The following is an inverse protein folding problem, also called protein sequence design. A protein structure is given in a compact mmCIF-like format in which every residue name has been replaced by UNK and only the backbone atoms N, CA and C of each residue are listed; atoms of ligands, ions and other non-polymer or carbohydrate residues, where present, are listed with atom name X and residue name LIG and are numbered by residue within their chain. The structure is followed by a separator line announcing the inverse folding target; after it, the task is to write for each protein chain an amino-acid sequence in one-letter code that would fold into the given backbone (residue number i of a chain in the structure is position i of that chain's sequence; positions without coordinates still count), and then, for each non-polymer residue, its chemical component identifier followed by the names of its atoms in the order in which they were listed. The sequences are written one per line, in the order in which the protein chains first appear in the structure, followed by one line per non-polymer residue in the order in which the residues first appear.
data_IF_742912558181
#
_entry.id   IF_742912558181
#
_cell.length_a   1.000
_cell.length_b   1.000
_cell.length_c   1.000
_cell.angle_alpha   90.00
_cell.angle_beta   90.00
_cell.angle_gamma   90.00
#
_symmetry.space_group_name_H-M   'P 1'
#
loop_
_entity.id
_entity.type
_entity.pdbx_description
1 polymer ?
#
# COMPACT_ATOMS: atom_id res chain seq x y z
N UNK A 1 -47.69 -28.09 -48.75
CA UNK A 1 -46.26 -28.24 -48.15
C UNK A 1 -45.41 -26.81 -47.95
N UNK A 2 -45.59 -26.65 -47.15
CA UNK A 2 -45.00 -25.45 -46.29
C UNK A 2 -44.45 -25.86 -44.61
N UNK A 3 -42.66 -26.19 -44.72
CA UNK A 3 -42.27 -26.46 -43.63
C UNK A 3 -41.72 -25.03 -43.12
N UNK A 4 -42.47 -24.81 -41.61
CA UNK A 4 -42.03 -23.54 -40.91
C UNK A 4 -40.54 -23.66 -40.59
N UNK A 5 -39.85 -23.02 -40.22
CA UNK A 5 -38.51 -22.40 -39.81
C UNK A 5 -38.97 -22.24 -38.29
N UNK A 6 -38.50 -23.25 -37.50
CA UNK A 6 -38.00 -22.85 -36.19
C UNK A 6 -36.51 -22.45 -36.03
N UNK A 7 -36.72 -20.68 -35.74
CA UNK A 7 -35.79 -20.29 -34.97
C UNK A 7 -35.22 -20.96 -33.81
N UNK A 8 -33.83 -21.15 -34.07
CA UNK A 8 -33.50 -21.79 -32.48
C UNK A 8 -33.19 -20.53 -31.88
N UNK A 9 -33.46 -20.12 -30.93
CA UNK A 9 -33.75 -19.11 -29.86
C UNK A 9 -32.35 -19.72 -29.02
N UNK A 10 -31.83 -21.07 -28.90
CA UNK A 10 -31.02 -20.93 -28.01
C UNK A 10 -29.52 -20.54 -28.38
N UNK A 11 -29.25 -19.89 -29.05
CA UNK A 11 -27.99 -19.07 -29.09
C UNK A 11 -28.03 -17.59 -28.09
N UNK A 12 -28.74 -17.10 -27.99
CA UNK A 12 -28.53 -15.84 -26.98
C UNK A 12 -28.32 -16.41 -26.14
N UNK A 13 -27.33 -17.08 -25.44
CA UNK A 13 -26.66 -16.76 -24.41
C UNK A 13 -25.58 -15.89 -23.78
N UNK A 14 -26.66 -14.99 -23.07
CA UNK A 14 -26.06 -13.73 -22.07
C UNK A 14 -25.03 -14.35 -21.88
N UNK A 15 -23.77 -13.90 -21.99
CA UNK A 15 -22.48 -13.64 -21.64
C UNK A 15 -22.78 -12.91 -20.49
N UNK A 16 -23.15 -13.44 -19.42
CA UNK A 16 -22.96 -12.73 -18.11
C UNK A 16 -21.17 -12.20 -18.01
N UNK A 17 -21.42 -11.06 -17.90
CA UNK A 17 -20.10 -10.16 -17.95
C UNK A 17 -19.62 -10.65 -16.34
N UNK A 18 -18.99 -11.87 -15.92
CA UNK A 18 -18.29 -11.86 -14.67
C UNK A 18 -17.67 -10.30 -14.81
N UNK A 19 -18.34 -9.60 -14.18
CA UNK A 19 -17.71 -8.25 -13.45
C UNK A 19 -16.92 -9.41 -12.03
N UNK A 20 -15.79 -9.40 -13.00
CA UNK A 20 -14.71 -9.81 -12.09
C UNK A 20 -14.37 -8.54 -10.84
N UNK A 21 -15.33 -8.55 -10.06
CA UNK A 21 -15.08 -7.79 -8.51
C UNK A 21 -13.55 -8.03 -8.17
N UNK A 22 -12.85 -6.82 -8.67
CA UNK A 22 -11.72 -6.90 -8.51
C UNK A 22 -11.07 -6.92 -6.53
N UNK A 23 -10.84 -8.27 -6.63
CA UNK A 23 -10.56 -8.78 -4.97
C UNK A 23 -10.26 -7.53 -4.42
N UNK A 24 -10.73 -6.94 -3.37
CA UNK A 24 -9.94 -5.99 -2.51
C UNK A 24 -9.15 -6.49 -1.74
N UNK A 25 -7.60 -6.04 -2.05
CA UNK A 25 -6.03 -6.96 -1.53
C UNK A 25 -5.47 -5.70 -0.73
N UNK A 26 -4.89 -5.83 0.05
CA UNK A 26 -4.00 -4.74 1.03
C UNK A 26 -2.51 -5.52 1.21
N UNK A 27 -1.46 -4.35 1.24
CA UNK A 27 0.01 -5.38 1.21
C UNK A 27 0.77 -4.87 2.66
N UNK A 28 0.87 -5.83 3.47
CA UNK A 28 2.20 -5.28 4.14
C UNK A 28 3.42 -5.62 3.60
N UNK A 29 4.39 -4.54 3.65
CA UNK A 29 5.64 -4.60 3.13
C UNK A 29 6.55 -4.70 4.55
N UNK A 30 7.28 -5.65 4.76
CA UNK A 30 8.09 -5.61 6.13
C UNK A 30 9.54 -5.70 5.86
N UNK A 31 10.37 -4.88 6.58
CA UNK A 31 12.08 -5.16 6.29
C UNK A 31 12.11 -6.36 7.20
N UNK A 32 13.48 -7.13 6.54
CA UNK A 32 13.93 -8.18 7.29
C UNK A 32 15.43 -7.61 7.54
N UNK A 33 16.23 -7.66 8.51
CA UNK A 33 17.32 -7.57 9.05
C UNK A 33 17.83 -8.46 9.66
N UNK A 34 18.90 -9.71 9.67
CA UNK A 34 19.96 -10.19 10.61
C UNK A 34 18.80 -11.94 10.84
N UNK A 35 17.19 -11.92 9.84
CA UNK A 35 17.08 -12.56 9.80
C UNK A 35 15.82 -12.21 11.44
N UNK A 36 15.47 -11.02 11.54
CA UNK A 36 14.30 -10.41 12.18
C UNK A 36 13.80 -9.56 11.33
N UNK A 37 12.22 -9.63 11.54
CA UNK A 37 11.33 -8.64 10.78
C UNK A 37 11.53 -7.16 11.77
N UNK A 38 11.54 -5.93 11.19
CA UNK A 38 10.94 -4.78 11.86
C UNK A 38 10.07 -4.05 11.84
N UNK A 39 10.10 -3.84 13.31
CA UNK A 39 8.59 -2.70 13.40
C UNK A 39 7.75 -3.42 13.43
N UNK A 40 7.70 -4.45 13.49
CA UNK A 40 6.48 -5.70 13.55
C UNK A 40 5.23 -5.76 14.25
N UNK A 41 5.14 -4.85 15.23
CA UNK A 41 4.15 -4.35 15.82
C UNK A 41 3.14 -3.25 15.03
N UNK A 42 3.59 -2.71 14.28
CA UNK A 42 3.33 -1.66 13.75
C UNK A 42 2.47 -2.16 12.27
N UNK A 43 3.33 -3.15 11.67
CA UNK A 43 2.85 -3.32 10.31
C UNK A 43 1.45 -4.50 11.42
N UNK A 44 1.57 -5.08 11.90
CA UNK A 44 0.43 -5.40 13.11
C UNK A 44 -0.61 -5.04 13.15
N UNK A 45 -0.30 -4.15 14.20
CA UNK A 45 -1.95 -2.93 13.83
C UNK A 45 -2.25 -1.94 12.93
N UNK A 46 -1.12 -1.93 11.93
CA UNK A 46 -1.67 -1.34 10.37
C UNK A 46 -2.66 -2.42 9.77
N UNK A 47 -2.14 -3.93 9.90
CA UNK A 47 -3.01 -4.91 9.06
C UNK A 47 -4.43 -4.73 10.11
N UNK A 48 -4.53 -5.10 11.36
CA UNK A 48 -5.90 -5.53 12.21
C UNK A 48 -6.33 -3.86 11.89
N UNK A 49 -5.93 -2.47 11.72
CA UNK A 49 -6.96 -1.59 11.49
C UNK A 49 -7.89 -2.04 9.79
N UNK A 50 -6.91 -2.02 8.89
CA UNK A 50 -7.67 -2.21 7.58
C UNK A 50 -8.41 -3.64 7.26
N UNK A 51 -8.53 -4.59 8.32
CA UNK A 51 -9.43 -5.76 8.23
C UNK A 51 -10.33 -5.38 9.28
N UNK A 52 -10.22 -4.86 10.27
CA UNK A 52 -11.43 -3.80 11.00
C UNK A 52 -12.63 -2.81 10.27
N UNK A 53 -11.87 -2.35 9.10
CA UNK A 53 -12.48 -1.35 8.07
C UNK A 53 -12.78 -2.10 7.15
N UNK A 54 -12.42 -2.88 6.24
CA UNK A 54 -12.89 -3.48 5.30
C UNK A 54 -13.20 -5.10 5.73
N UNK A 55 -13.38 -5.54 6.49
CA UNK A 55 -13.49 -7.30 6.59
C UNK A 55 -13.94 -7.22 8.15
N UNK A 56 -14.72 -6.76 8.38
CA UNK A 56 -15.25 -6.67 9.99
C UNK A 56 -15.64 -8.12 10.40
N UNK A 57 -16.39 -8.82 9.26
CA UNK A 57 -17.01 -10.03 9.47
C UNK A 57 -15.86 -11.23 9.74
N UNK A 58 -14.68 -11.71 9.46
CA UNK A 58 -13.32 -11.67 9.39
C UNK A 58 -12.62 -12.13 11.03
N UNK A 59 -12.56 -10.36 11.49
CA UNK A 59 -12.57 -10.84 12.75
C UNK A 59 -11.03 -10.29 12.72
N UNK A 60 -10.71 -9.78 13.71
CA UNK A 60 -9.20 -9.56 14.08
C UNK A 60 -8.64 -11.29 14.47
N UNK A 61 -9.34 -11.42 15.60
CA UNK A 61 -8.73 -12.45 16.42
C UNK A 61 -8.39 -13.67 15.13
N UNK A 62 -9.12 -13.52 14.11
CA UNK A 62 -9.05 -15.29 13.38
C UNK A 62 -7.67 -15.06 12.30
N UNK A 63 -7.05 -13.29 12.44
CA UNK A 63 -5.66 -13.54 11.56
C UNK A 63 -4.53 -13.42 12.31
N UNK A 64 -3.57 -14.34 11.87
CA UNK A 64 -2.84 -15.14 12.55
C UNK A 64 -1.75 -13.48 12.51
N UNK A 65 -0.66 -13.82 13.62
CA UNK A 65 0.37 -12.70 14.18
C UNK A 65 1.06 -12.59 12.67
N UNK A 66 1.88 -11.68 12.21
CA UNK A 66 2.14 -11.30 10.94
C UNK A 66 4.26 -12.37 11.99
N UNK A 67 4.56 -11.87 13.16
CA UNK A 67 5.86 -12.53 13.77
C UNK A 67 5.72 -14.28 13.22
N UNK A 68 4.62 -14.57 13.47
CA UNK A 68 4.46 -16.30 13.58
C UNK A 68 4.47 -16.67 11.44
N UNK A 69 4.04 -15.90 10.98
CA UNK A 69 4.04 -16.01 9.92
C UNK A 69 5.71 -15.97 9.26
N UNK A 70 6.21 -15.17 9.46
CA UNK A 70 7.31 -14.37 8.90
C UNK A 70 8.47 -15.08 9.86
N UNK A 71 8.68 -16.60 8.54
CA UNK A 71 9.80 -17.40 8.64
C UNK A 71 11.45 -16.42 8.80
N UNK A 72 12.07 -17.05 9.22
CA UNK A 72 13.30 -16.41 9.30
C UNK A 72 14.21 -16.95 8.13
N UNK A 73 14.80 -15.97 7.16
CA UNK A 73 15.63 -16.96 6.40
C UNK A 73 16.85 -16.40 6.59
N UNK A 74 17.79 -17.74 7.07
CA UNK A 74 18.95 -17.01 7.71
C UNK A 74 19.96 -16.74 6.94
N UNK A 75 19.79 -16.94 5.56
CA UNK A 75 20.83 -16.03 4.78
C UNK A 75 20.87 -15.31 3.24
N UNK A 76 19.82 -13.98 4.42
CA UNK A 76 20.12 -13.25 4.04
C UNK A 76 20.01 -12.34 5.13
N UNK A 77 21.15 -11.28 4.77
CA UNK A 77 21.67 -9.97 5.83
C UNK A 77 20.14 -8.91 5.07
N UNK A 78 19.63 -9.12 4.32
CA UNK A 78 18.67 -7.60 4.31
C UNK A 78 17.45 -8.28 2.61
N UNK A 79 16.50 -7.88 3.27
CA UNK A 79 15.39 -8.36 2.56
C UNK A 79 13.84 -7.76 2.73
N UNK A 80 13.13 -7.93 1.73
CA UNK A 80 11.57 -7.53 2.04
C UNK A 80 10.74 -8.87 2.08
N UNK A 81 9.99 -9.31 3.29
CA UNK A 81 8.36 -9.59 3.04
C UNK A 81 7.29 -9.18 2.80
N UNK A 82 6.49 -9.70 0.99
CA UNK A 82 5.11 -8.76 0.98
C UNK A 82 4.13 -9.46 1.54
N UNK A 83 3.97 -9.25 2.47
CA UNK A 83 2.51 -10.22 2.94
C UNK A 83 1.05 -9.27 2.39
N UNK A 84 0.41 -9.85 1.60
CA UNK A 84 -0.54 -9.83 0.73
C UNK A 84 -1.68 -10.56 1.76
N UNK A 85 -3.11 -9.52 1.91
CA UNK A 85 -4.14 -10.32 2.67
C UNK A 85 -5.56 -9.45 1.69
N UNK A 86 -6.77 -9.95 2.58
CA UNK A 86 -7.38 -9.69 1.51
C UNK A 86 -9.16 -10.19 2.94
N UNK A 87 -10.45 -10.38 2.22
CA UNK A 87 -11.57 -10.86 2.99
C UNK A 87 -10.91 -12.32 3.13
N UNK A 88 -10.16 -13.07 2.62
CA UNK A 88 -10.21 -14.45 3.19
C UNK A 88 -8.90 -14.67 3.48
N UNK A 89 -8.23 -13.32 4.52
CA UNK A 89 -7.02 -13.36 5.59
C UNK A 89 -5.86 -13.41 4.64
N UNK A 90 -5.06 -13.98 4.95
CA UNK A 90 -3.08 -13.81 4.36
C UNK A 90 -3.60 -14.44 2.91
N UNK A 91 -3.01 -14.14 1.78
CA UNK A 91 -3.01 -14.90 0.28
C UNK A 91 -2.00 -15.25 0.19
N UNK A 92 -0.72 -14.24 0.59
CA UNK A 92 0.44 -14.93 -0.27
C UNK A 92 1.70 -14.38 0.62
N UNK A 93 2.46 -14.84 0.98
CA UNK A 93 3.97 -14.34 1.15
C UNK A 93 4.87 -14.73 0.16
N UNK A 94 5.80 -13.19 -0.14
CA UNK A 94 6.75 -13.03 -0.89
C UNK A 94 7.87 -12.45 -0.20
N UNK A 95 9.36 -13.40 -0.65
CA UNK A 95 10.46 -12.87 0.00
C UNK A 95 11.26 -12.31 -1.26
N UNK A 96 12.08 -10.87 -1.10
CA UNK A 96 12.79 -10.57 -2.10
C UNK A 96 13.78 -10.10 -1.69
N UNK A 97 15.09 -9.80 -1.94
CA UNK A 97 16.29 -8.80 -1.85
C UNK A 97 16.00 -7.57 -1.92
N UNK A 98 15.99 -6.61 -0.38
CA UNK A 98 15.52 -5.33 -0.62
C UNK A 98 17.41 -4.31 -1.11
N UNK A 99 16.76 -3.38 -1.48
CA UNK A 99 17.89 -2.50 -2.39
C UNK A 99 16.88 -0.91 -2.23
N UNK A 100 17.76 -0.14 -1.48
CA UNK A 100 17.19 1.74 -1.30
C UNK A 100 17.07 2.13 -2.71
N UNK A 101 16.22 2.30 -3.17
CA UNK A 101 16.60 3.93 -4.47
C UNK A 101 16.95 5.04 -4.20
N UNK A 102 17.98 5.38 -4.49
CA UNK A 102 18.77 6.54 -4.51
C UNK A 102 17.92 7.79 -5.35
N UNK A 103 17.83 8.77 -4.50
CA UNK A 103 16.47 9.46 -5.34
C UNK A 103 16.72 10.98 -5.02
N UNK A 104 17.53 11.71 -5.84
CA UNK A 104 18.62 12.65 -6.13
C UNK A 104 16.97 14.29 -6.55
N UNK A 105 16.23 13.49 -7.46
CA UNK A 105 14.87 14.90 -7.70
C UNK A 105 13.58 14.55 -7.43
N UNK A 106 13.15 15.09 -7.28
CA UNK A 106 11.35 15.05 -6.93
C UNK A 106 10.94 16.28 -7.77
N UNK A 107 9.55 15.62 -8.65
CA UNK A 107 8.50 17.07 -9.27
C UNK A 107 7.34 16.85 -8.24
N UNK A 108 6.95 18.09 -7.65
CA UNK A 108 6.02 18.28 -7.70
C UNK A 108 4.81 18.11 -8.56
N UNK A 109 3.87 17.27 -7.70
CA UNK A 109 2.55 17.18 -8.37
C UNK A 109 1.33 17.08 -7.41
N UNK A 110 0.49 17.85 -8.14
CA UNK A 110 -0.65 18.27 -7.13
C UNK A 110 -1.94 17.32 -7.79
N UNK A 111 -2.81 17.07 -6.57
CA UNK A 111 -3.98 16.26 -6.88
C UNK A 111 -4.68 16.38 -5.21
N UNK A 112 -5.76 17.29 -5.75
CA UNK A 112 -6.59 17.27 -4.76
C UNK A 112 -7.73 16.00 -3.95
N UNK A 113 -7.94 15.19 -5.17
CA UNK A 113 -8.95 14.03 -5.27
C UNK A 113 -8.26 13.23 -4.67
N UNK A 114 -7.00 13.15 -4.90
CA UNK A 114 -6.52 11.51 -4.44
C UNK A 114 -6.82 10.62 -2.70
N UNK A 115 -7.07 9.41 -2.74
CA UNK A 115 -7.11 9.00 -1.90
C UNK A 115 -6.57 7.80 -1.38
N UNK A 116 -5.64 7.56 -0.21
CA UNK A 116 -4.79 6.21 -0.27
C UNK A 116 -4.30 6.00 1.24
N UNK A 117 -5.81 6.07 2.33
CA UNK A 117 -5.19 6.41 3.36
C UNK A 117 -5.61 4.44 4.03
N UNK A 118 -5.22 3.73 3.22
CA UNK A 118 -5.07 2.50 3.34
C UNK A 118 -4.08 1.36 1.95
N UNK A 119 -3.26 0.45 2.38
CA UNK A 119 -2.09 0.16 1.91
C UNK A 119 -2.51 -1.27 0.94
N UNK A 120 -3.60 -0.27 -0.11
CA UNK A 120 -4.00 -1.40 -0.93
C UNK A 120 -3.18 -1.79 -2.22
N UNK A 121 -3.13 -2.99 -2.47
CA UNK A 121 -2.75 -3.84 -3.66
C UNK A 121 -2.79 -2.72 -4.85
N UNK A 122 -4.26 -2.18 -4.89
CA UNK A 122 -4.46 -1.58 -6.27
C UNK A 122 -3.68 0.20 -5.59
N UNK A 123 -2.89 0.61 -7.23
CA UNK A 123 -1.82 1.90 -6.64
C UNK A 123 -1.74 2.67 -7.68
N UNK A 124 -3.62 2.51 -9.10
CA UNK A 124 -3.29 3.18 -10.03
C UNK A 124 -3.62 4.85 -9.63
N UNK A 125 -4.14 4.91 -8.97
CA UNK A 125 -3.37 6.61 -8.51
C UNK A 125 -2.55 6.98 -8.33
N UNK A 126 -2.03 6.14 -7.54
CA UNK A 126 -0.61 6.63 -7.42
C UNK A 126 0.56 6.70 -8.69
N UNK A 127 0.16 5.52 -9.40
CA UNK A 127 1.16 5.42 -10.66
C UNK A 127 0.40 6.41 -11.47
N UNK A 128 -0.38 7.08 -11.48
CA UNK A 128 -1.27 8.06 -12.46
C UNK A 128 0.08 9.14 -11.89
N UNK A 129 0.00 9.62 -10.70
CA UNK A 129 0.84 10.87 -10.57
C UNK A 129 2.28 10.40 -10.24
N UNK A 130 3.15 8.93 -10.21
CA UNK A 130 4.05 8.57 -10.31
C UNK A 130 4.64 8.87 -11.72
N UNK A 131 3.72 8.65 -13.16
CA UNK A 131 4.21 9.04 -14.58
C UNK A 131 4.27 10.44 -14.69
N UNK A 132 3.90 11.58 -13.80
CA UNK A 132 4.02 12.55 -14.11
C UNK A 132 5.56 13.44 -13.57
N UNK A 133 6.12 12.56 -13.09
CA UNK A 133 7.46 12.79 -12.68
C UNK A 133 8.17 13.47 -13.89
N UNK A 134 8.06 13.44 -15.00
CA UNK A 134 8.81 13.74 -16.07
C UNK A 134 10.29 13.16 -16.13
N UNK A 135 11.27 13.89 -15.98
CA UNK A 135 13.19 13.67 -15.93
C UNK A 135 13.61 13.27 -14.57
N UNK A 136 12.93 13.62 -13.27
CA UNK A 136 13.03 13.18 -11.70
C UNK A 136 13.10 11.85 -11.35
N UNK A 137 13.50 11.88 -10.31
CA UNK A 137 13.36 10.46 -10.38
C UNK A 137 12.29 9.93 -9.21
N UNK A 138 11.73 10.63 -8.72
CA UNK A 138 10.21 10.67 -8.16
C UNK A 138 9.55 11.75 -8.33
N UNK A 139 8.53 11.51 -7.64
CA UNK A 139 6.90 12.80 -6.98
C UNK A 139 6.93 12.89 -6.16
N UNK A 140 6.63 14.13 -5.21
CA UNK A 140 6.44 14.68 -4.32
C UNK A 140 4.99 15.34 -4.53
N UNK A 141 3.57 14.63 -3.73
CA UNK A 141 2.44 14.82 -3.63
C UNK A 141 1.91 15.65 -3.01
N UNK A 142 1.43 16.88 -4.00
CA UNK A 142 0.53 18.26 -2.42
C UNK A 142 -0.70 17.63 -2.81
N UNK A 143 -1.69 17.77 -2.04
CA UNK A 143 -2.89 17.90 -1.96
C UNK A 143 -3.71 19.10 -1.18
N UNK A 144 -4.22 20.25 -1.81
CA UNK A 144 -4.85 21.42 -1.08
C UNK A 144 -3.75 21.90 -1.00
N UNK A 145 -2.94 22.37 -1.41
CA UNK A 145 -1.50 23.10 -1.02
C UNK A 145 -0.58 22.46 0.35
N UNK A 146 -1.07 21.71 0.50
CA UNK A 146 -0.32 20.94 1.88
C UNK A 146 0.60 19.24 0.93
N UNK A 147 2.02 19.08 1.24
CA UNK A 147 2.97 18.22 1.20
C UNK A 147 2.11 16.88 1.68
N UNK A 148 1.77 15.74 0.94
CA UNK A 148 1.47 14.64 1.70
C UNK A 148 2.83 13.62 1.71
N UNK A 149 2.51 12.67 0.40
CA UNK A 149 3.78 11.59 0.43
C UNK A 149 4.12 11.72 -1.14
N UNK A 150 5.21 10.90 -0.86
CA UNK A 150 6.22 10.33 -2.93
C UNK A 150 4.57 9.55 -3.06
N UNK A 151 4.96 8.87 -4.34
CA UNK A 151 4.09 7.54 -4.67
C UNK A 151 4.61 6.65 -4.01
N UNK A 152 5.29 6.18 -3.70
CA UNK A 152 5.53 4.82 -2.41
C UNK A 152 6.13 5.15 -0.73
N UNK A 153 6.42 6.55 -0.74
CA UNK A 153 7.05 6.56 0.85
C UNK A 153 6.30 7.86 1.28
N UNK A 154 6.48 7.38 2.80
CA UNK A 154 6.33 9.13 3.97
C UNK A 154 7.53 9.42 3.47
N UNK A 155 7.27 11.10 3.66
CA UNK A 155 8.20 12.04 3.44
C UNK A 155 8.99 12.75 4.83
N UNK A 156 10.11 12.99 4.89
CA UNK A 156 10.11 13.60 6.44
C UNK A 156 11.35 14.79 5.64
N UNK A 157 11.52 16.02 5.98
CA UNK A 157 12.00 16.88 5.60
C UNK A 157 12.84 18.18 6.50
N UNK A 158 14.12 18.29 6.53
CA UNK A 158 14.87 18.73 7.79
C UNK A 158 14.74 20.46 7.19
N UNK A 159 14.46 20.96 8.30
CA UNK A 159 14.35 22.92 8.42
C UNK A 159 15.48 23.34 8.87
N UNK A 160 16.79 22.74 8.86
CA UNK A 160 18.06 23.13 9.19
C UNK A 160 18.19 23.03 10.90
N UNK A 161 16.78 22.40 11.59
CA UNK A 161 17.34 22.22 13.53
C UNK A 161 16.28 20.98 13.27
N UNK A 162 14.72 20.53 12.50
CA UNK A 162 13.92 19.18 13.15
C UNK A 162 13.54 18.56 11.42
N UNK A 163 13.61 17.36 11.55
CA UNK A 163 13.04 16.75 11.17
C UNK A 163 11.54 16.82 10.71
N UNK A 164 10.41 17.40 10.11
CA UNK A 164 9.12 17.48 9.89
C UNK A 164 9.06 16.27 8.77
N UNK A 165 7.69 16.18 9.19
CA UNK A 165 6.90 15.11 8.25
C UNK A 165 5.27 15.80 7.85
N UNK A 166 4.92 15.66 6.87
CA UNK A 166 2.95 15.93 6.76
C UNK A 166 2.65 15.40 7.78
N UNK A 167 1.62 16.88 8.64
CA UNK A 167 0.72 16.09 9.53
C UNK A 167 -0.63 15.22 9.00
N UNK A 168 -0.53 15.60 7.85
CA UNK A 168 -1.76 14.67 7.37
C UNK A 168 -1.38 13.90 5.97
N UNK A 169 -0.35 12.72 6.35
CA UNK A 169 0.42 11.96 4.99
C UNK A 169 -1.02 11.49 4.29
N UNK A 170 -0.95 10.99 3.10
CA UNK A 170 -1.72 9.75 2.49
C UNK A 170 -2.00 8.50 3.17
N UNK A 171 -1.06 7.80 3.43
CA UNK A 171 -0.96 6.70 3.81
C UNK A 171 -0.28 7.02 5.60
N UNK A 172 -0.69 6.41 6.74
CA UNK A 172 -0.19 6.20 7.62
C UNK A 172 0.85 4.64 8.34
N UNK A 173 2.31 5.40 7.60
CA UNK A 173 3.50 4.70 6.90
C UNK A 173 3.80 4.05 8.13
N UNK A 174 4.14 3.27 8.63
CA UNK A 174 4.64 1.99 9.98
C UNK A 174 5.78 3.04 10.42
N UNK A 175 6.74 3.46 9.58
CA UNK A 175 8.41 4.29 9.93
C UNK A 175 8.03 5.11 10.08
N UNK A 176 6.94 5.78 9.46
CA UNK A 176 7.07 7.14 10.37
C UNK A 176 6.04 7.49 11.51
N UNK A 177 5.15 6.26 12.08
CA UNK A 177 4.25 6.34 13.54
C UNK A 177 5.53 5.77 14.34
N UNK A 178 6.44 4.92 14.07
CA UNK A 178 7.99 4.75 14.80
C UNK A 178 8.24 5.99 14.95
N UNK A 179 9.04 6.44 13.82
CA UNK A 179 9.54 8.41 14.07
C UNK A 179 9.30 9.16 15.25
N UNK A 180 7.43 8.98 15.28
CA UNK A 180 7.32 9.89 15.99
C UNK A 180 6.94 9.97 17.05
N UNK A 181 6.31 8.21 17.27
CA UNK A 181 6.56 8.01 18.90
C UNK A 181 7.98 7.90 19.89
N UNK A 182 9.16 7.83 18.79
CA UNK A 182 10.48 8.31 19.16
C UNK A 182 10.77 9.34 19.09
N UNK A 183 9.92 10.80 18.81
CA UNK A 183 10.50 11.75 18.88
C UNK A 183 11.18 12.20 18.03
N UNK A 184 11.36 11.28 17.37
CA UNK A 184 12.48 12.06 15.76
C UNK A 184 12.03 12.93 14.65
N UNK A 185 11.35 12.38 14.63
CA UNK A 185 10.32 13.91 13.64
C UNK A 185 9.21 14.53 14.36
N UNK A 186 8.53 15.23 13.87
CA UNK A 186 7.61 16.12 14.32
C UNK A 186 6.43 16.31 13.10
N UNK A 187 5.50 16.47 13.42
CA UNK A 187 4.31 16.57 12.05
C UNK A 187 4.08 18.41 12.47
N UNK A 188 3.99 18.45 10.75
CA UNK A 188 3.71 19.61 10.42
C UNK A 188 3.31 20.27 9.07
N UNK A 189 2.42 21.16 8.68
CA UNK A 189 1.92 21.81 7.61
C UNK A 189 3.47 22.13 6.89
N UNK A 190 3.43 21.47 6.13
CA UNK A 190 4.47 21.50 4.63
C UNK A 190 4.00 22.33 3.48
N UNK A 191 4.12 23.31 3.07
CA UNK A 191 3.70 23.61 1.46
C UNK A 191 4.91 23.89 0.98
#
# INVERSE_FOLDING_TARGET
VRRGLAEDLSSYRIREKQDTEMKQQFVETIKIKEGQAQAIAYHQERMERTIRHFFPSLGVASMPLLERLLAPKAHMDFYKARVVYGESGVESIEYAPYSMREIHSLQVVEDNNITYNFKSTNRDCLNALAARKGSCDEVIIVKRGLVRDTSYTNVALYDGKLWLTPRQPLLLGTKRTYLLEKKLIQEADLT
#
